data_IF_598786773550
#
_entry.id   IF_598786773550
#
_cell.length_a   1.000
_cell.length_b   1.000
_cell.length_c   1.000
_cell.angle_alpha   90.00
_cell.angle_beta   90.00
_cell.angle_gamma   90.00
#
_symmetry.space_group_name_H-M   'P 1'
#
loop_
_entity.id
_entity.type
_entity.pdbx_description
1 polymer ?
#
# COMPACT_ATOMS: atom_id res chain seq x y z
N UNK A 1 48.02 23.79 -31.03
CA UNK A 1 47.48 25.23 -31.11
C UNK A 1 46.29 24.99 -30.11
N UNK A 2 46.42 25.07 -28.87
CA UNK A 2 46.46 26.82 -28.65
C UNK A 2 45.39 27.22 -28.86
N UNK A 3 44.16 28.11 -28.16
CA UNK A 3 43.96 28.98 -28.08
C UNK A 3 42.56 29.17 -26.87
N UNK A 4 43.18 29.24 -25.12
CA UNK A 4 43.35 30.79 -24.34
C UNK A 4 42.18 31.56 -24.53
N UNK A 5 41.77 31.80 -23.51
CA UNK A 5 40.48 32.98 -22.89
C UNK A 5 40.78 34.28 -23.46
N UNK A 6 39.53 34.82 -22.87
CA UNK A 6 40.00 35.91 -21.47
C UNK A 6 39.41 35.84 -20.09
N UNK A 7 39.86 35.41 -19.26
CA UNK A 7 39.25 36.26 -18.03
C UNK A 7 38.76 37.99 -18.02
N UNK A 8 38.21 38.01 -16.87
CA UNK A 8 38.48 39.36 -16.24
C UNK A 8 36.96 39.37 -15.15
N UNK A 9 37.48 39.38 -13.60
CA UNK A 9 38.36 40.74 -12.66
C UNK A 9 37.43 39.62 -11.60
N UNK A 10 38.42 39.21 -10.51
CA UNK A 10 39.32 39.68 -9.51
C UNK A 10 38.87 40.65 -8.02
N UNK A 11 39.50 40.71 -7.10
CA UNK A 11 39.38 41.34 -5.53
C UNK A 11 38.82 40.57 -4.74
N UNK A 12 39.07 40.27 -3.87
CA UNK A 12 40.57 40.41 -2.38
C UNK A 12 39.83 39.59 -1.54
N UNK A 13 41.04 38.71 -1.05
CA UNK A 13 42.11 38.86 -0.21
C UNK A 13 41.74 39.77 1.11
N UNK A 14 41.97 39.10 2.45
CA UNK A 14 42.89 38.64 3.34
C UNK A 14 42.29 38.08 4.20
N UNK A 15 43.30 37.15 4.65
CA UNK A 15 43.71 36.43 6.03
C UNK A 15 42.94 36.62 7.51
N UNK A 16 42.13 35.85 8.24
CA UNK A 16 43.36 35.46 9.56
C UNK A 16 42.99 34.73 10.25
N UNK A 17 44.03 33.68 11.14
CA UNK A 17 44.06 32.93 12.06
C UNK A 17 43.52 31.79 12.53
N UNK A 18 43.56 31.01 12.59
CA UNK A 18 43.86 29.53 13.78
C UNK A 18 43.78 30.03 15.30
N UNK A 19 42.83 29.13 16.03
CA UNK A 19 42.50 27.85 16.64
C UNK A 19 41.71 28.01 17.53
N UNK A 20 41.07 26.66 17.69
CA UNK A 20 40.54 26.15 18.82
C UNK A 20 40.09 24.99 18.72
N UNK A 21 40.72 23.67 19.22
CA UNK A 21 40.50 22.43 18.85
C UNK A 21 40.09 22.25 20.50
N UNK A 22 38.33 21.37 19.95
CA UNK A 22 37.80 21.44 21.11
C UNK A 22 36.32 20.45 20.79
N UNK A 23 36.70 18.84 20.67
CA UNK A 23 36.02 17.89 20.97
C UNK A 23 34.13 17.95 20.93
N UNK A 24 33.74 17.26 19.23
CA UNK A 24 32.53 16.82 19.79
C UNK A 24 32.36 16.04 18.23
N UNK A 25 32.71 14.82 17.98
CA UNK A 25 32.57 13.92 16.77
C UNK A 25 30.80 13.61 16.92
N UNK A 26 30.32 12.85 16.25
CA UNK A 26 29.20 12.37 15.89
C UNK A 26 27.55 13.02 16.31
N UNK A 27 26.94 13.82 15.80
CA UNK A 27 26.14 13.95 15.56
C UNK A 27 25.39 13.89 14.39
N UNK A 28 25.16 13.52 13.52
CA UNK A 28 23.90 13.31 12.57
C UNK A 28 22.92 12.15 11.89
N UNK A 29 22.35 11.40 13.25
CA UNK A 29 21.21 10.50 12.73
C UNK A 29 19.86 10.42 13.13
N UNK A 30 18.58 10.91 12.71
CA UNK A 30 17.62 11.08 13.00
C UNK A 30 16.74 11.79 13.76
N UNK A 31 17.00 13.25 13.45
CA UNK A 31 16.09 14.20 13.19
C UNK A 31 15.98 14.83 11.39
N UNK A 32 14.38 14.59 10.95
CA UNK A 32 13.85 15.14 9.72
C UNK A 32 12.93 14.03 9.22
N UNK A 33 11.82 14.02 10.16
CA UNK A 33 10.37 14.29 9.15
C UNK A 33 9.22 13.77 10.47
N UNK A 34 9.16 15.42 11.13
CA UNK A 34 8.16 15.80 11.89
C UNK A 34 8.38 17.07 10.93
N UNK A 35 7.47 17.03 10.14
CA UNK A 35 6.24 18.30 9.49
C UNK A 35 5.10 18.24 10.10
N UNK A 36 5.26 19.40 10.94
CA UNK A 36 3.86 19.65 11.72
C UNK A 36 2.81 18.87 11.15
N UNK A 37 1.69 18.22 11.61
CA UNK A 37 -0.09 18.52 11.40
C UNK A 37 -0.39 18.48 12.85
N UNK A 38 -0.21 19.70 13.45
CA UNK A 38 -1.13 19.87 14.27
C UNK A 38 -2.28 20.43 13.57
N UNK A 39 -3.83 20.02 13.70
CA UNK A 39 -5.22 20.72 13.32
C UNK A 39 -5.64 19.08 12.76
N UNK A 40 -6.04 18.26 13.32
CA UNK A 40 -7.21 17.50 13.44
C UNK A 40 -8.07 17.56 14.35
N UNK A 41 -8.65 18.88 14.85
CA UNK A 41 -9.45 19.19 16.16
C UNK A 41 -9.92 20.84 15.24
N UNK A 42 -10.75 21.28 14.29
CA UNK A 42 -11.98 22.18 14.13
C UNK A 42 -13.31 21.10 13.72
N UNK A 43 -13.64 21.92 14.68
CA UNK A 43 -15.64 21.46 14.42
C UNK A 43 -16.00 21.48 13.45
N UNK A 44 -16.81 21.17 12.85
CA UNK A 44 -17.95 21.40 11.82
C UNK A 44 -18.99 21.85 12.90
N UNK A 45 -18.88 22.72 13.33
CA UNK A 45 -19.99 23.74 14.59
C UNK A 45 -20.76 24.50 13.17
N UNK A 46 -21.65 24.12 13.26
CA UNK A 46 -23.29 25.00 13.08
C UNK A 46 -22.88 25.77 12.25
N UNK A 47 -22.77 25.86 10.83
CA UNK A 47 -23.09 26.92 9.90
C UNK A 47 -25.06 26.33 9.26
N UNK A 48 -26.03 27.12 10.38
CA UNK A 48 -26.98 27.73 9.57
C UNK A 48 -26.88 28.19 8.54
N UNK A 49 -27.19 27.59 7.31
CA UNK A 49 -27.66 27.78 5.96
C UNK A 49 -29.30 28.14 6.03
N UNK A 50 -29.68 29.23 5.73
CA UNK A 50 -30.87 29.82 5.50
C UNK A 50 -31.44 28.85 4.26
N UNK A 51 -32.81 28.35 4.56
CA UNK A 51 -33.26 27.59 3.13
C UNK A 51 -33.38 28.56 2.63
N UNK A 52 -33.18 28.48 0.95
CA UNK A 52 -34.68 29.55 -0.11
C UNK A 52 -34.48 28.46 -1.28
N UNK A 53 -35.07 27.11 -0.93
CA UNK A 53 -36.47 27.25 -2.57
C UNK A 53 -35.85 26.23 -3.24
N UNK A 54 -37.12 25.44 -3.83
CA UNK A 54 -37.32 24.87 -4.67
C UNK A 54 -36.70 23.74 -5.91
N UNK A 55 -36.14 22.64 -5.91
CA UNK A 55 -36.69 21.67 -6.48
C UNK A 55 -37.27 20.24 -6.01
N UNK A 56 -37.95 19.65 -6.62
CA UNK A 56 -38.11 18.45 -6.51
C UNK A 56 -38.97 18.20 -4.98
N UNK A 57 -40.59 18.22 -5.09
CA UNK A 57 -41.58 17.26 -4.80
C UNK A 57 -41.49 15.75 -4.81
N UNK A 58 -41.36 15.40 -3.49
CA UNK A 58 -41.71 13.74 -3.76
C UNK A 58 -42.44 12.95 -5.10
N UNK A 59 -41.83 11.85 -5.09
CA UNK A 59 -42.14 10.61 -5.20
C UNK A 59 -41.46 9.23 -4.16
N UNK A 60 -42.06 9.09 -3.10
CA UNK A 60 -41.82 8.14 -2.68
C UNK A 60 -40.67 8.11 -2.56
N UNK A 61 -39.49 7.94 -1.78
CA UNK A 61 -38.57 7.57 -0.87
C UNK A 61 -38.62 7.06 0.45
N UNK A 62 -38.69 5.79 0.67
CA UNK A 62 -38.88 5.33 2.18
C UNK A 62 -37.37 5.96 2.59
N UNK A 63 -37.62 7.24 3.67
CA UNK A 63 -36.41 7.37 4.56
C UNK A 63 -36.41 5.88 5.51
N UNK A 64 -35.03 5.38 4.72
CA UNK A 64 -35.06 4.07 5.79
C UNK A 64 -33.42 5.40 6.44
N UNK A 65 -34.14 5.63 7.62
CA UNK A 65 -33.00 6.25 8.68
C UNK A 65 -31.61 5.60 8.32
N UNK A 66 -30.57 6.42 8.23
CA UNK A 66 -29.03 5.50 7.34
C UNK A 66 -29.00 4.61 9.05
N UNK A 67 -29.07 3.21 8.74
CA UNK A 67 -28.66 2.05 8.89
C UNK A 67 -26.77 2.61 9.07
N UNK A 68 -26.62 2.70 10.53
CA UNK A 68 -25.24 3.17 11.43
C UNK A 68 -24.64 1.94 10.78
N UNK A 69 -23.57 2.17 9.82
CA UNK A 69 -22.98 0.94 9.47
C UNK A 69 -22.39 0.76 10.83
N UNK A 70 -22.48 -0.84 11.19
CA UNK A 70 -22.03 -1.67 12.17
C UNK A 70 -20.13 -1.59 11.70
N UNK A 71 -19.61 -0.66 11.71
CA UNK A 71 -18.10 -0.35 11.61
C UNK A 71 -17.56 -1.20 12.73
N UNK A 72 -15.93 -1.80 12.14
CA UNK A 72 -14.90 -2.19 12.98
C UNK A 72 -14.86 -3.42 12.91
N UNK A 73 -14.05 -4.36 13.25
CA UNK A 73 -13.20 -5.48 13.61
C UNK A 73 -14.16 -6.66 13.76
N UNK A 74 -15.00 -7.62 12.48
CA UNK A 74 -15.44 -8.56 12.71
C UNK A 74 -14.62 -9.69 13.37
N UNK A 75 -13.42 -9.75 13.24
CA UNK A 75 -12.74 -10.97 14.20
C UNK A 75 -13.06 -10.77 15.79
N UNK A 76 -13.56 -11.51 15.86
CA UNK A 76 -13.81 -12.19 17.80
C UNK A 76 -13.09 -11.73 18.32
N UNK A 77 -12.55 -10.83 18.90
CA UNK A 77 -11.27 -10.34 19.89
C UNK A 77 -11.55 -10.41 20.72
N UNK A 78 -11.08 -10.25 22.56
CA UNK A 78 -10.68 -10.49 23.43
C UNK A 78 -9.94 -9.62 24.12
N UNK A 79 -10.22 -8.89 25.70
CA UNK A 79 -8.80 -8.59 26.07
C UNK A 79 -7.57 -9.85 26.28
N UNK A 80 -8.04 -10.64 26.16
CA UNK A 80 -7.33 -11.52 26.41
C UNK A 80 -6.39 -12.33 24.82
N UNK A 81 -7.03 -11.48 23.88
CA UNK A 81 -6.30 -12.13 22.71
C UNK A 81 -4.63 -12.59 22.86
N UNK A 82 -4.44 -13.18 22.06
CA UNK A 82 -2.79 -13.69 21.98
C UNK A 82 -2.20 -12.75 20.46
N UNK A 83 -1.60 -12.22 19.97
CA UNK A 83 -0.80 -11.39 18.82
C UNK A 83 -1.11 -12.56 17.58
N UNK A 84 -0.56 -14.11 18.44
CA UNK A 84 -0.74 -15.10 17.38
C UNK A 84 -2.25 -15.14 16.44
N UNK A 85 -3.64 -14.88 17.41
CA UNK A 85 -4.90 -15.47 17.17
C UNK A 85 -5.32 -13.55 16.02
N UNK A 86 -5.18 -12.76 16.02
CA UNK A 86 -4.48 -11.48 14.97
C UNK A 86 -4.05 -11.94 13.84
N UNK A 87 -2.48 -12.71 13.68
CA UNK A 87 -1.78 -13.21 13.05
C UNK A 87 -2.78 -14.13 12.03
N UNK A 88 -3.43 -15.00 12.93
CA UNK A 88 -4.21 -16.31 12.47
C UNK A 88 -5.52 -15.84 11.46
N UNK A 89 -5.76 -14.59 11.63
CA UNK A 89 -7.10 -14.12 11.46
C UNK A 89 -6.86 -13.61 10.07
N UNK A 90 -5.70 -13.23 9.56
CA UNK A 90 -5.06 -13.26 7.98
C UNK A 90 -4.27 -14.35 7.21
N UNK A 91 -3.55 -14.93 8.23
CA UNK A 91 -3.31 -16.34 7.70
C UNK A 91 -3.52 -17.69 8.80
N UNK A 92 -4.45 -18.19 8.34
CA UNK A 92 -4.97 -19.38 9.28
C UNK A 92 -4.32 -20.54 8.92
N UNK A 93 -4.74 -21.66 9.59
CA UNK A 93 -3.88 -22.90 9.30
C UNK A 93 -4.30 -23.72 7.89
N UNK A 94 -5.05 -22.83 7.33
CA UNK A 94 -5.74 -23.36 5.99
C UNK A 94 -4.76 -22.84 4.70
N UNK A 95 -4.83 -21.78 5.04
CA UNK A 95 -3.59 -20.65 4.15
C UNK A 95 -2.11 -21.30 4.53
N UNK A 96 -1.84 -21.41 5.52
CA UNK A 96 -0.39 -22.02 5.93
C UNK A 96 -0.11 -23.83 5.35
N UNK A 97 -1.24 -24.20 5.62
CA UNK A 97 -1.35 -25.63 4.89
C UNK A 97 -1.21 -25.72 3.57
N UNK A 98 -1.34 -25.15 2.74
CA UNK A 98 -1.61 -24.83 1.18
C UNK A 98 -0.25 -24.32 0.81
N UNK A 99 0.22 -23.17 1.32
CA UNK A 99 2.14 -22.86 1.53
C UNK A 99 3.07 -24.08 1.91
N UNK A 100 2.55 -24.69 2.86
CA UNK A 100 3.42 -25.92 2.73
C UNK A 100 3.33 -27.17 1.94
N UNK A 101 2.35 -27.24 1.46
CA UNK A 101 2.07 -28.86 0.90
C UNK A 101 2.31 -28.28 -0.66
N UNK A 102 2.44 -26.78 -1.27
CA UNK A 102 3.01 -26.15 -2.25
C UNK A 102 4.26 -26.18 -2.40
N UNK A 103 4.91 -25.80 -1.55
CA UNK A 103 6.36 -26.20 -1.31
C UNK A 103 7.05 -27.27 -1.32
N UNK A 104 6.32 -27.95 -0.50
CA UNK A 104 6.52 -29.55 -0.37
C UNK A 104 6.65 -30.30 -1.82
N UNK A 105 5.76 -29.45 -3.07
CA UNK A 105 5.76 -30.55 -4.02
C UNK A 105 6.61 -29.39 -4.79
N UNK A 106 6.67 -28.47 -4.84
CA UNK A 106 7.75 -27.76 -5.48
C UNK A 106 8.96 -27.97 -5.13
N UNK A 107 9.75 -28.49 -4.60
CA UNK A 107 10.95 -29.36 -4.01
C UNK A 107 10.82 -30.78 -4.56
N UNK A 108 9.66 -31.01 -5.10
CA UNK A 108 9.76 -32.78 -5.30
C UNK A 108 9.83 -32.69 -6.80
N UNK A 109 9.18 -31.89 -7.70
CA UNK A 109 9.60 -31.07 -8.70
C UNK A 109 11.18 -30.47 -9.61
N UNK A 110 11.82 -29.87 -8.82
CA UNK A 110 12.70 -29.47 -8.78
C UNK A 110 13.71 -29.82 -7.78
N UNK A 111 13.89 -30.67 -7.45
CA UNK A 111 15.38 -31.67 -6.52
C UNK A 111 16.52 -31.05 -7.13
N UNK A 112 16.97 -30.55 -6.23
CA UNK A 112 18.26 -30.14 -6.25
C UNK A 112 19.63 -31.35 -5.98
N UNK A 113 20.04 -31.38 -7.11
CA UNK A 113 21.13 -32.63 -7.13
C UNK A 113 22.25 -32.78 -5.98
N UNK A 114 22.54 -34.12 -5.50
CA UNK A 114 23.22 -34.24 -4.12
C UNK A 114 24.70 -33.53 -4.42
N UNK A 115 24.41 -32.63 -3.53
CA UNK A 115 25.86 -32.04 -3.15
C UNK A 115 26.56 -32.16 -2.05
N UNK A 116 27.85 -32.34 -1.87
CA UNK A 116 28.54 -32.99 -0.62
C UNK A 116 28.61 -31.82 0.45
N UNK A 117 27.79 -32.46 0.84
CA UNK A 117 27.48 -31.56 2.68
C UNK A 117 26.76 -30.48 2.16
N UNK A 118 25.31 -31.06 1.74
CA UNK A 118 24.01 -30.66 1.71
C UNK A 118 22.88 -31.45 2.54
N UNK A 119 22.29 -31.02 3.81
CA UNK A 119 21.39 -32.36 4.00
C UNK A 119 20.55 -32.18 3.10
N UNK A 120 20.07 -33.57 2.93
CA UNK A 120 18.77 -34.32 2.16
C UNK A 120 17.36 -33.14 2.55
N UNK A 121 16.48 -32.77 1.43
CA UNK A 121 15.82 -32.20 1.94
C UNK A 121 14.39 -33.48 2.58
N UNK A 122 14.11 -32.64 3.94
CA UNK A 122 13.15 -32.90 4.44
C UNK A 122 11.65 -32.37 4.33
N UNK A 123 10.39 -32.82 4.41
CA UNK A 123 9.71 -32.12 4.48
C UNK A 123 9.17 -30.82 5.16
N UNK A 124 8.59 -29.89 5.11
CA UNK A 124 8.25 -28.56 5.26
C UNK A 124 6.67 -29.12 6.47
N UNK A 125 6.78 -28.88 7.75
CA UNK A 125 5.30 -29.00 8.63
C UNK A 125 4.55 -27.51 8.53
N UNK A 126 3.20 -27.41 8.88
CA UNK A 126 2.43 -26.26 9.65
C UNK A 126 3.44 -25.94 10.70
N UNK A 127 3.49 -26.57 11.64
CA UNK A 127 4.51 -25.45 12.66
C UNK A 127 5.92 -25.16 12.17
N UNK A 128 6.65 -25.36 11.25
CA UNK A 128 7.86 -24.85 11.00
C UNK A 128 7.12 -23.90 9.68
N UNK A 129 6.08 -23.92 9.30
CA UNK A 129 5.63 -23.08 8.70
C UNK A 129 5.61 -21.60 9.22
N UNK A 130 5.09 -22.18 10.23
CA UNK A 130 4.49 -20.85 11.29
C UNK A 130 5.67 -20.18 12.11
N UNK A 131 6.61 -20.99 12.28
CA UNK A 131 8.21 -20.42 12.71
C UNK A 131 8.95 -19.80 11.70
N UNK A 132 8.78 -20.02 10.67
CA UNK A 132 9.12 -19.37 9.17
C UNK A 132 9.12 -18.46 8.66
N UNK A 133 7.61 -18.07 9.16
CA UNK A 133 6.56 -16.68 9.09
C UNK A 133 7.13 -16.43 10.22
N UNK A 134 6.94 -16.48 11.33
CA UNK A 134 7.56 -16.03 12.22
C UNK A 134 8.81 -15.05 11.99
N UNK A 135 9.83 -15.74 11.46
CA UNK A 135 11.39 -15.38 11.88
C UNK A 135 11.64 -14.56 10.34
N UNK A 136 10.66 -14.53 9.34
CA UNK A 136 10.76 -13.62 8.73
C UNK A 136 10.34 -12.18 8.79
N UNK A 137 9.02 -12.42 9.60
CA UNK A 137 8.86 -10.94 10.52
C UNK A 137 9.76 -10.26 11.30
N UNK A 138 10.98 -10.74 11.97
CA UNK A 138 11.54 -10.83 12.82
C UNK A 138 12.85 -10.28 11.96
N UNK A 139 13.09 -10.77 10.65
CA UNK A 139 14.03 -9.71 10.20
C UNK A 139 13.84 -8.63 9.55
N UNK A 140 12.83 -8.44 9.65
CA UNK A 140 11.78 -7.37 9.33
C UNK A 140 12.15 -6.01 10.70
N UNK A 141 12.30 -6.59 11.89
CA UNK A 141 12.74 -5.60 13.03
C UNK A 141 13.88 -5.38 13.02
N UNK A 142 14.69 -6.94 12.97
CA UNK A 142 16.03 -6.77 13.07
C UNK A 142 16.76 -6.53 11.99
N UNK A 143 16.33 -5.59 10.88
CA UNK A 143 17.11 -5.79 9.84
C UNK A 143 18.92 -6.28 9.52
N UNK A 144 19.44 -6.48 9.37
CA UNK A 144 20.66 -7.43 8.91
C UNK A 144 20.96 -7.27 7.20
N UNK A 145 22.22 -6.86 6.99
CA UNK A 145 22.82 -6.41 5.86
C UNK A 145 22.73 -7.52 4.68
N UNK A 146 22.96 -9.01 5.14
CA UNK A 146 23.04 -10.49 4.33
C UNK A 146 21.68 -11.30 5.66
N UNK A 147 21.77 -11.78 4.99
CA UNK A 147 20.30 -13.32 5.18
C UNK A 147 21.56 -14.38 6.33
N UNK A 148 22.63 -14.47 5.89
CA UNK A 148 23.61 -15.10 6.47
C UNK A 148 23.95 -14.73 8.16
N UNK A 149 23.66 -13.31 8.20
CA UNK A 149 24.63 -12.13 9.20
C UNK A 149 23.25 -12.37 11.01
N UNK A 150 22.43 -13.07 10.30
CA UNK A 150 20.74 -13.72 11.43
C UNK A 150 21.76 -14.91 12.25
N UNK A 151 22.24 -15.83 11.54
CA UNK A 151 23.28 -16.72 12.33
C UNK A 151 24.60 -16.29 12.51
N UNK A 152 24.79 -15.68 12.76
CA UNK A 152 26.52 -14.75 13.43
C UNK A 152 26.33 -15.18 14.18
N UNK A 153 27.78 -16.11 14.91
CA UNK A 153 27.98 -15.93 16.30
C UNK A 153 29.24 -15.55 16.84
N UNK A 154 29.65 -14.30 15.56
CA UNK A 154 30.47 -13.07 16.40
C UNK A 154 29.74 -12.65 17.70
N UNK A 155 30.70 -12.11 18.56
CA UNK A 155 29.49 -11.78 19.58
C UNK A 155 29.41 -10.25 19.58
N UNK A 156 29.67 -9.27 18.47
CA UNK A 156 29.26 -8.12 18.29
C UNK A 156 28.16 -8.12 18.00
N UNK A 157 27.64 -9.09 16.56
CA UNK A 157 26.57 -9.01 15.50
C UNK A 157 25.57 -10.43 15.71
N UNK A 158 26.21 -11.20 16.78
CA UNK A 158 25.06 -12.64 17.69
C UNK A 158 23.43 -11.68 17.72
N UNK A 159 22.91 -12.62 17.19
CA UNK A 159 20.99 -12.61 17.28
C UNK A 159 20.80 -13.73 17.91
N UNK A 160 21.20 -14.26 18.81
CA UNK A 160 20.94 -16.01 19.54
C UNK A 160 19.88 -16.66 18.40
N UNK A 161 18.03 -15.89 19.21
CA UNK A 161 16.89 -16.41 18.68
C UNK A 161 16.93 -16.89 17.54
N UNK A 162 17.57 -16.52 16.01
CA UNK A 162 17.49 -17.14 14.97
C UNK A 162 18.06 -18.10 14.97
N UNK A 163 19.15 -18.36 15.80
CA UNK A 163 19.97 -19.99 15.78
C UNK A 163 19.34 -21.16 16.53
N UNK A 164 18.35 -20.11 17.40
CA UNK A 164 17.30 -21.42 18.23
C UNK A 164 16.08 -21.44 17.01
N UNK A 165 15.38 -20.80 16.29
CA UNK A 165 14.19 -21.51 15.63
C UNK A 165 14.74 -22.03 14.58
N UNK A 166 16.13 -21.60 13.71
CA UNK A 166 16.16 -22.20 12.97
C UNK A 166 17.72 -22.51 12.82
N UNK A 167 18.52 -23.48 12.12
CA UNK A 167 19.52 -23.73 11.44
C UNK A 167 19.52 -22.86 10.17
N UNK A 168 21.26 -22.51 9.86
CA UNK A 168 20.98 -21.30 8.87
C UNK A 168 20.82 -22.13 7.09
N UNK A 169 21.03 -23.26 7.25
CA UNK A 169 21.24 -24.00 5.93
C UNK A 169 19.37 -24.38 5.83
N UNK A 170 18.96 -24.82 7.44
CA UNK A 170 16.75 -25.25 6.82
C UNK A 170 16.46 -23.77 6.77
N UNK A 171 16.76 -22.66 7.15
CA UNK A 171 16.18 -21.53 6.60
C UNK A 171 16.24 -21.09 5.03
N UNK A 172 17.64 -21.44 4.88
CA UNK A 172 17.83 -21.35 3.32
C UNK A 172 16.79 -21.87 2.34
N UNK A 173 16.87 -23.32 2.12
CA UNK A 173 16.46 -24.25 1.84
C UNK A 173 14.83 -23.57 2.10
N UNK A 174 14.24 -23.81 3.28
CA UNK A 174 12.88 -22.97 3.25
C UNK A 174 12.82 -22.06 2.39
N UNK A 175 13.45 -20.71 2.30
CA UNK A 175 13.03 -19.88 1.48
C UNK A 175 13.65 -20.07 0.39
N UNK A 176 14.27 -20.45 -0.59
CA UNK A 176 14.65 -21.07 -1.71
C UNK A 176 12.92 -22.23 -2.85
N UNK A 177 12.85 -23.17 -1.62
CA UNK A 177 12.01 -23.92 -2.25
C UNK A 177 10.44 -23.16 -1.65
N UNK A 178 10.10 -22.35 -1.49
CA UNK A 178 8.60 -21.34 -0.89
C UNK A 178 7.98 -21.31 -1.54
N UNK A 179 6.70 -22.07 -2.02
CA UNK A 179 6.35 -22.15 -3.39
C UNK A 179 4.55 -21.70 -2.83
N UNK A 180 3.59 -21.30 -3.99
CA UNK A 180 1.84 -21.02 -3.89
C UNK A 180 1.37 -21.48 -4.34
N UNK A 181 2.16 -22.20 -5.39
CA UNK A 181 0.70 -22.72 -6.54
C UNK A 181 1.11 -24.15 -7.03
N UNK A 182 -0.06 -24.96 -7.08
CA UNK A 182 0.43 -25.80 -8.05
C UNK A 182 1.00 -25.93 -9.54
N UNK A 183 2.08 -26.26 -9.98
CA UNK A 183 3.15 -26.15 -11.12
C UNK A 183 2.62 -26.75 -12.16
N UNK A 184 1.44 -27.76 -11.82
CA UNK A 184 0.95 -28.85 -12.88
C UNK A 184 0.11 -28.51 -13.72
N UNK A 185 -0.63 -26.74 -13.37
CA UNK A 185 -1.64 -25.86 -14.13
C UNK A 185 -0.91 -25.13 -14.78
N UNK A 186 -1.20 -24.81 -16.06
CA UNK A 186 -0.50 -23.47 -16.91
C UNK A 186 -1.60 -22.75 -17.02
N UNK A 187 -1.20 -21.71 -16.27
CA UNK A 187 -1.88 -20.05 -16.58
C UNK A 187 -1.37 -19.15 -17.46
N UNK A 188 -1.56 -18.59 -17.91
CA UNK A 188 -1.40 -17.39 -18.93
C UNK A 188 -1.49 -16.04 -18.14
N UNK A 189 -1.95 -16.72 -16.79
CA UNK A 189 -1.59 -15.17 -15.91
C UNK A 189 -0.28 -15.38 -15.16
N UNK A 190 0.16 -13.69 -15.52
CA UNK A 190 1.19 -13.26 -14.91
C UNK A 190 1.64 -13.24 -13.40
N UNK A 191 0.37 -13.58 -12.67
CA UNK A 191 0.13 -13.69 -11.22
C UNK A 191 0.19 -15.28 -10.89
N UNK A 192 -0.01 -16.18 -11.74
CA UNK A 192 -0.51 -17.36 -11.20
C UNK A 192 0.14 -18.09 -10.26
N UNK A 193 1.55 -17.65 -10.27
CA UNK A 193 2.19 -17.80 -8.60
C UNK A 193 1.90 -17.69 -7.58
N UNK A 194 1.27 -16.53 -7.33
CA UNK A 194 1.30 -16.23 -6.20
C UNK A 194 -0.62 -16.02 -6.25
N UNK A 195 -1.50 -16.05 -7.02
CA UNK A 195 -2.79 -16.19 -7.48
C UNK A 195 -3.44 -16.73 -6.19
N UNK A 196 -3.32 -18.29 -5.72
CA UNK A 196 -3.74 -18.62 -4.80
C UNK A 196 -3.49 -17.78 -3.37
N UNK A 197 -2.77 -17.54 -3.00
CA UNK A 197 -2.39 -16.80 -1.95
C UNK A 197 -2.67 -15.78 -1.25
N UNK A 198 -2.84 -15.12 -2.84
CA UNK A 198 -3.38 -13.36 -3.29
C UNK A 198 -5.07 -13.78 -2.87
N UNK A 199 -5.82 -14.42 -3.91
CA UNK A 199 -7.16 -14.62 -3.65
C UNK A 199 -7.57 -15.30 -2.11
N UNK A 200 -7.24 -16.11 -1.37
CA UNK A 200 -6.88 -16.54 -0.48
C UNK A 200 -7.16 -15.10 1.09
N UNK A 201 -5.96 -14.25 0.86
CA UNK A 201 -5.72 -12.95 1.59
C UNK A 201 -6.64 -12.25 0.94
N UNK A 202 -7.29 -11.58 0.16
CA UNK A 202 -8.14 -10.82 -0.24
C UNK A 202 -9.33 -11.44 0.13
N UNK A 203 -9.58 -12.80 0.61
CA UNK A 203 -10.92 -13.24 1.11
C UNK A 203 -10.91 -12.68 2.41
N UNK A 204 -9.65 -13.16 3.35
CA UNK A 204 -9.13 -12.62 4.76
C UNK A 204 -9.89 -11.35 4.91
N UNK A 205 -8.97 -10.27 4.43
CA UNK A 205 -9.14 -8.83 4.42
C UNK A 205 -10.73 -8.18 4.28
N UNK A 206 -11.39 -8.63 2.70
CA UNK A 206 -12.83 -8.48 2.83
C UNK A 206 -13.69 -9.03 4.24
N UNK A 207 -13.25 -9.59 4.88
CA UNK A 207 -14.15 -10.69 5.71
C UNK A 207 -13.79 -10.61 6.96
N UNK A 208 -12.80 -9.44 7.51
CA UNK A 208 -11.69 -9.39 8.86
C UNK A 208 -12.86 -7.52 8.98
N UNK A 209 -13.17 -7.17 8.38
CA UNK A 209 -13.58 -6.00 8.75
C UNK A 209 -14.87 -5.12 8.13
N UNK A 210 -15.54 -4.50 8.48
CA UNK A 210 -16.33 -3.57 8.62
C UNK A 210 -16.28 -2.21 8.40
N UNK A 211 -15.69 -1.54 7.30
CA UNK A 211 -14.93 -0.47 6.90
C UNK A 211 -15.52 0.79 7.44
N UNK A 212 -14.99 1.59 8.03
CA UNK A 212 -15.61 2.86 8.41
C UNK A 212 -16.12 3.99 7.72
N UNK A 213 -17.11 4.76 7.78
CA UNK A 213 -17.44 5.82 6.50
C UNK A 213 -16.24 6.22 5.26
N UNK A 214 -14.64 6.67 5.81
CA UNK A 214 -14.00 7.12 5.21
C UNK A 214 -12.84 6.21 4.64
N UNK A 215 -13.13 6.26 3.75
CA UNK A 215 -11.91 4.98 2.47
C UNK A 215 -11.49 6.36 1.77
N UNK A 216 -9.77 5.46 1.56
CA UNK A 216 -9.08 6.30 0.50
C UNK A 216 -8.38 4.86 -0.24
N UNK A 217 -8.17 5.61 -1.66
CA UNK A 217 -7.37 4.49 -3.01
C UNK A 217 -6.06 5.47 -2.90
N UNK A 218 -5.04 4.60 -2.83
CA UNK A 218 -3.71 5.75 -3.77
C UNK A 218 -2.81 4.44 -3.81
N UNK A 219 -2.06 4.62 -4.60
CA UNK A 219 -0.28 3.63 -4.94
C UNK A 219 0.45 2.99 -3.87
N UNK A 220 0.82 1.90 -3.78
CA UNK A 220 1.76 1.90 -3.39
C UNK A 220 3.24 0.80 -4.21
N UNK A 221 4.29 0.78 -3.89
CA UNK A 221 5.23 0.65 -5.00
C UNK A 221 6.37 -0.43 -3.81
N UNK A 222 6.03 -1.98 -4.35
CA UNK A 222 7.44 -3.12 -3.43
C UNK A 222 7.98 -2.67 -3.83
N UNK A 223 9.70 -2.31 -3.39
CA UNK A 223 10.72 -2.55 -3.75
C UNK A 223 10.50 -4.17 -4.55
N UNK A 224 11.40 -3.86 -5.94
CA UNK A 224 11.91 -5.10 -6.74
C UNK A 224 12.82 -4.89 -7.57
N UNK A 225 13.95 -5.40 -7.31
CA UNK A 225 15.07 -5.16 -8.17
C UNK A 225 15.26 -6.22 -9.07
N UNK A 226 15.20 -7.42 -8.99
CA UNK A 226 15.23 -9.03 -9.73
C UNK A 226 14.23 -8.65 -11.66
N UNK A 227 14.52 -9.50 -12.11
CA UNK A 227 13.83 -9.65 -13.50
C UNK A 227 11.92 -9.69 -13.20
N UNK A 228 10.95 -9.22 -13.60
CA UNK A 228 10.12 -9.07 -13.73
C UNK A 228 9.13 -8.54 -14.66
N UNK A 229 7.71 -9.03 -15.49
CA UNK A 229 7.82 -8.50 -16.36
C UNK A 229 7.26 -7.47 -16.19
N UNK A 230 6.02 -7.47 -15.17
CA UNK A 230 5.28 -6.44 -14.54
C UNK A 230 5.85 -5.18 -13.74
N UNK A 231 7.26 -4.71 -13.62
CA UNK A 231 8.12 -4.24 -12.64
C UNK A 231 7.95 -2.89 -13.28
N UNK A 232 7.23 -2.11 -11.93
CA UNK A 232 7.20 -0.19 -12.87
C UNK A 232 8.45 0.61 -12.26
N UNK A 233 8.62 1.67 -13.11
CA UNK A 233 9.54 2.55 -12.67
C UNK A 233 8.61 3.93 -12.32
N UNK A 234 8.73 4.33 -11.41
CA UNK A 234 8.09 5.53 -10.56
C UNK A 234 9.39 6.53 -10.11
N UNK A 235 9.68 7.42 -10.83
CA UNK A 235 11.02 8.19 -10.49
C UNK A 235 10.92 9.10 -8.89
N UNK A 236 9.19 9.49 -8.57
CA UNK A 236 8.68 10.38 -8.08
C UNK A 236 9.08 9.53 -6.38
N UNK A 237 8.64 8.21 -6.45
CA UNK A 237 8.80 7.63 -5.33
C UNK A 237 10.25 7.06 -4.72
N UNK A 238 10.63 6.52 -3.27
CA UNK A 238 11.82 6.40 -2.72
C UNK A 238 12.66 5.26 -3.59
N UNK A 239 11.86 4.20 -3.79
CA UNK A 239 11.62 2.99 -4.17
C UNK A 239 11.44 2.83 -5.68
N UNK A 240 12.48 3.63 -6.71
CA UNK A 240 12.03 3.85 -8.07
C UNK A 240 11.76 2.28 -9.07
N UNK A 241 11.90 1.50 -8.62
CA UNK A 241 11.93 0.23 -8.83
C UNK A 241 11.00 -1.08 -8.13
N UNK A 242 9.37 -1.42 -8.97
CA UNK A 242 8.63 -2.04 -8.07
C UNK A 242 7.87 -2.68 -8.46
N UNK A 243 7.08 -3.65 -7.65
CA UNK A 243 5.66 -4.52 -8.26
C UNK A 243 4.68 -3.10 -7.75
N UNK A 244 3.88 -2.25 -8.77
CA UNK A 244 2.62 -1.45 -8.77
C UNK A 244 1.83 -2.21 -7.86
N UNK A 245 0.95 -1.63 -6.38
CA UNK A 245 -0.11 -1.78 -6.31
C UNK A 245 -1.15 -0.69 -6.04
N UNK A 246 -2.58 -0.87 -6.68
CA UNK A 246 -3.89 0.16 -6.24
C UNK A 246 -4.38 -0.42 -4.73
N UNK A 247 -4.39 -0.10 -4.01
CA UNK A 247 -4.89 -0.32 -2.85
C UNK A 247 -6.25 0.38 -2.10
N UNK A 248 -7.40 0.12 -1.73
CA UNK A 248 -8.95 0.85 -1.45
C UNK A 248 -8.36 0.10 0.50
N UNK A 249 -8.32 1.21 1.33
CA UNK A 249 -7.60 1.36 2.99
C UNK A 249 -8.93 2.03 3.45
N UNK A 250 -9.04 1.53 4.75
CA UNK A 250 -10.37 2.17 5.64
C UNK A 250 -8.73 3.72 6.73
N UNK A 251 -9.81 4.72 6.20
CA UNK A 251 -9.05 5.69 6.87
C UNK A 251 -9.23 5.41 8.47
N UNK A 252 -10.04 4.64 9.29
CA UNK A 252 -10.37 4.88 10.77
C UNK A 252 -9.22 4.09 10.93
N UNK A 253 -9.43 2.74 10.34
CA UNK A 253 -8.46 1.31 11.12
C UNK A 253 -7.42 1.01 10.74
N UNK A 254 -6.95 1.87 9.70
CA UNK A 254 -5.79 1.83 8.48
C UNK A 254 -5.55 0.80 7.99
N UNK A 255 -6.03 -0.32 8.00
CA UNK A 255 -6.43 -1.79 7.21
C UNK A 255 -6.49 -1.81 5.80
N UNK A 256 -6.09 -2.33 4.70
CA UNK A 256 -6.02 -2.29 3.42
C UNK A 256 -7.11 -3.45 3.82
N UNK A 257 -8.37 -3.40 2.59
CA UNK A 257 -9.83 -3.83 2.41
C UNK A 257 -9.25 -4.81 1.21
N UNK A 258 -8.65 -4.17 0.00
CA UNK A 258 -8.86 -4.77 -0.90
C UNK A 258 -7.27 -3.74 -1.77
N UNK A 259 -6.82 -4.99 -2.72
CA UNK A 259 -5.83 -4.42 -3.81
C UNK A 259 -6.14 -4.89 -4.99
N UNK A 260 -5.56 -4.44 -6.37
CA UNK A 260 -4.82 -4.51 -7.35
C UNK A 260 -3.37 -4.92 -7.79
N UNK A 261 -3.18 -5.95 -8.24
CA UNK A 261 -1.78 -6.05 -9.14
C UNK A 261 -1.02 -5.23 -10.11
N UNK A 262 -0.67 -4.00 -10.48
CA UNK A 262 -0.61 -3.71 -11.69
C UNK A 262 0.26 -4.55 -12.48
N UNK A 263 -0.32 -5.65 -13.90
CA UNK A 263 0.72 -6.38 -14.43
C UNK A 263 0.89 -5.77 -15.92
N UNK A 264 0.45 -4.85 -16.09
CA UNK A 264 0.29 -3.78 -17.22
C UNK A 264 -0.81 -3.76 -18.11
N UNK A 265 -1.14 -4.70 -19.51
CA UNK A 265 -1.84 -4.43 -20.63
C UNK A 265 -3.01 -5.97 -19.63
N UNK A 266 -2.19 -6.53 -19.19
CA UNK A 266 -2.56 -7.84 -18.55
C UNK A 266 -3.73 -7.83 -16.88
N UNK A 267 -3.52 -6.37 -16.43
CA UNK A 267 -4.35 -5.83 -15.39
C UNK A 267 -5.76 -6.35 -15.49
N UNK A 268 -5.64 -7.38 -14.12
CA UNK A 268 -6.99 -8.03 -14.18
C UNK A 268 -8.42 -6.91 -13.46
N UNK A 269 -8.89 -6.25 -14.27
CA UNK A 269 -10.17 -5.23 -14.12
C UNK A 269 -10.79 -4.98 -15.18
N UNK A 270 -11.94 -5.46 -14.47
CA UNK A 270 -13.33 -4.45 -15.48
C UNK A 270 -13.17 -3.46 -16.12
N UNK A 271 -12.96 -3.48 -17.19
CA UNK A 271 -12.87 -1.80 -17.90
C UNK A 271 -14.28 -1.43 -18.03
N UNK A 272 -14.04 0.35 -17.84
CA UNK A 272 -15.53 0.94 -17.43
C UNK A 272 -14.96 1.81 -18.86
N UNK A 273 -15.04 1.87 -20.03
CA UNK A 273 -15.25 2.97 -20.79
C UNK A 273 -15.03 4.45 -20.14
N UNK A 274 -16.46 4.77 -19.80
CA UNK A 274 -17.33 6.14 -19.30
C UNK A 274 -15.76 6.74 -18.11
N UNK A 275 -15.34 5.97 -17.81
CA UNK A 275 -14.59 7.05 -16.55
C UNK A 275 -12.96 6.36 -16.57
N UNK A 276 -12.35 5.21 -17.69
CA UNK A 276 -11.22 5.61 -18.35
C UNK A 276 -10.53 4.65 -17.19
N UNK A 277 -9.29 4.36 -17.58
CA UNK A 277 -8.35 3.18 -16.65
C UNK A 277 -7.99 3.39 -15.12
N UNK A 278 -7.68 4.73 -14.98
CA UNK A 278 -7.77 5.18 -13.45
C UNK A 278 -9.44 4.95 -12.55
N UNK A 279 -10.58 5.57 -13.32
CA UNK A 279 -11.52 5.23 -12.73
C UNK A 279 -12.10 3.90 -12.52
N UNK A 280 -11.54 3.18 -13.56
CA UNK A 280 -12.55 1.82 -13.49
C UNK A 280 -11.44 1.41 -12.19
N UNK A 281 -9.80 1.37 -12.11
CA UNK A 281 -9.78 0.86 -10.57
C UNK A 281 -10.38 1.52 -9.51
N UNK A 282 -10.43 2.77 -9.65
CA UNK A 282 -11.77 3.14 -8.65
C UNK A 282 -12.66 2.01 -8.39
N UNK A 283 -13.30 1.96 -9.58
CA UNK A 283 -14.82 1.14 -9.22
C UNK A 283 -14.81 -0.23 -9.44
N UNK A 284 -13.85 -0.78 -9.83
CA UNK A 284 -13.25 -2.11 -9.11
C UNK A 284 -12.94 -2.54 -7.51
N UNK A 285 -12.24 -1.53 -7.25
CA UNK A 285 -11.66 -1.05 -5.89
C UNK A 285 -13.06 -1.19 -5.20
N UNK A 286 -14.08 0.02 -5.38
CA UNK A 286 -15.06 0.14 -4.66
C UNK A 286 -16.09 -0.56 -4.80
N UNK A 287 -16.38 -1.49 -5.79
CA UNK A 287 -17.16 -2.62 -6.10
C UNK A 287 -18.06 -3.05 -4.73
N UNK A 288 -17.99 -3.64 -3.54
CA UNK A 288 -18.09 -3.86 -2.36
C UNK A 288 -18.91 -2.53 -1.01
N UNK A 289 -18.23 -2.02 -1.73
CA UNK A 289 -18.76 -0.41 -0.66
C UNK A 289 -19.55 0.28 -1.41
N UNK A 290 -20.02 0.51 -2.50
CA UNK A 290 -20.50 1.58 -3.14
C UNK A 290 -22.28 1.16 -2.67
N UNK A 291 -23.03 2.22 -2.72
CA UNK A 291 -24.57 2.26 -1.95
C UNK A 291 -24.48 1.86 -0.72
N UNK A 292 -23.40 2.28 -0.08
CA UNK A 292 -23.26 1.88 1.36
C UNK A 292 -23.05 3.65 2.13
N UNK A 293 -23.21 4.55 1.41
CA UNK A 293 -22.88 6.36 1.84
C UNK A 293 -21.50 6.41 2.71
N UNK A 294 -20.21 5.82 2.12
CA UNK A 294 -19.55 5.88 1.87
C UNK A 294 -18.78 7.26 1.53
N UNK A 295 -17.49 7.67 2.31
CA UNK A 295 -16.59 8.50 1.70
C UNK A 295 -15.60 8.47 1.06
N UNK A 296 -14.92 8.18 -0.32
CA UNK A 296 -13.72 8.17 -0.97
C UNK A 296 -13.03 9.28 -0.94
N UNK A 297 -11.63 9.03 -0.88
CA UNK A 297 -10.47 10.10 -0.91
C UNK A 297 -9.60 9.12 -1.72
N UNK A 298 -9.69 10.39 -2.67
CA UNK A 298 -8.25 9.81 -4.01
C UNK A 298 -7.53 10.84 -4.14
N UNK A 299 -5.78 10.91 -4.65
CA UNK A 299 -5.23 11.57 -5.62
C UNK A 299 -5.90 12.28 -6.84
N UNK A 300 -4.97 13.09 -7.40
CA UNK A 300 -5.50 13.61 -8.63
C UNK A 300 -5.62 12.65 -9.69
N UNK A 301 -4.68 11.40 -9.33
CA UNK A 301 -4.87 10.77 -10.85
C UNK A 301 -5.62 9.73 -10.70
N UNK A 302 -6.52 9.69 -10.24
CA UNK A 302 -7.93 8.70 -9.94
C UNK A 302 -8.78 10.42 -10.58
N UNK A 303 -9.08 11.33 -10.22
CA UNK A 303 -9.98 12.26 -10.00
C UNK A 303 -10.81 12.66 -11.37
N UNK A 304 -11.87 12.82 -11.79
CA UNK A 304 -12.44 13.11 -13.36
C UNK A 304 -13.84 13.26 -12.40
N UNK A 305 -14.59 14.05 -13.49
CA UNK A 305 -16.18 14.41 -13.47
C UNK A 305 -16.66 13.49 -13.51
N UNK A 306 -16.39 12.47 -14.61
CA UNK A 306 -17.22 11.12 -14.77
C UNK A 306 -17.31 9.84 -14.08
N UNK A 307 -16.22 10.03 -13.34
CA UNK A 307 -15.91 9.11 -11.98
C UNK A 307 -16.67 9.46 -11.05
N UNK A 308 -16.73 11.07 -10.64
CA UNK A 308 -17.35 11.72 -9.46
C UNK A 308 -18.66 11.54 -9.45
N UNK A 309 -19.35 11.97 -10.73
CA UNK A 309 -21.07 11.32 -10.85
C UNK A 309 -21.17 10.19 -10.75
N UNK A 310 -20.43 9.33 -11.37
CA UNK A 310 -20.80 8.02 -11.08
C UNK A 310 -21.16 7.89 -9.75
N UNK A 311 -19.69 8.01 -8.55
CA UNK A 311 -19.71 7.71 -7.14
C UNK A 311 -21.24 8.26 -6.80
N UNK A 312 -21.48 9.33 -7.39
CA UNK A 312 -22.53 10.10 -6.54
C UNK A 312 -23.90 9.26 -6.96
N UNK A 313 -24.03 9.08 -7.88
CA UNK A 313 -24.78 8.36 -8.24
C UNK A 313 -24.83 6.54 -7.95
N UNK A 314 -24.06 6.28 -6.70
CA UNK A 314 -23.80 5.17 -6.01
C UNK A 314 -23.72 5.28 -5.11
N UNK A 315 -24.26 6.62 -4.46
CA UNK A 315 -24.52 7.13 -3.02
C UNK A 315 -22.96 6.92 -2.50
N UNK A 316 -22.25 7.55 -2.88
CA UNK A 316 -20.73 7.36 -2.40
C UNK A 316 -20.27 8.91 -2.24
N UNK A 317 -20.15 9.54 -1.59
CA UNK A 317 -19.35 10.29 -1.37
C UNK A 317 -17.64 10.49 -2.13
N UNK A 318 -17.21 11.88 -2.73
CA UNK A 318 -16.05 11.97 -3.28
C UNK A 318 -15.07 12.83 -2.74
N UNK A 319 -13.60 12.71 -2.68
CA UNK A 319 -12.92 13.75 -2.46
C UNK A 319 -11.41 13.84 -3.05
N UNK A 320 -11.01 14.81 -4.08
CA UNK A 320 -9.81 14.54 -4.09
C UNK A 320 -9.01 15.69 -5.21
N UNK A 321 -7.91 15.82 -4.68
CA UNK A 321 -7.25 17.05 -5.98
C UNK A 321 -7.52 16.94 -7.15
N UNK A 322 -7.23 17.66 -8.09
CA UNK A 322 -7.50 17.33 -9.91
C UNK A 322 -6.38 18.45 -10.09
N UNK A 323 -6.28 17.79 -11.58
CA UNK A 323 -5.18 18.88 -12.55
C UNK A 323 -6.03 19.91 -12.82
N UNK A 324 -5.57 20.73 -13.06
CA UNK A 324 -6.17 22.04 -13.88
C UNK A 324 -6.43 21.87 -15.29
N UNK A 325 -5.51 20.59 -16.15
CA UNK A 325 -5.71 19.97 -16.99
C UNK A 325 -6.83 18.99 -17.63
N UNK A 326 -7.60 18.27 -16.55
CA UNK A 326 -8.82 17.45 -16.34
C UNK A 326 -10.00 17.96 -17.49
N UNK A 327 -9.65 17.10 -18.18
CA UNK A 327 -11.00 16.61 -19.20
C UNK A 327 -12.12 16.72 -18.78
N UNK A 328 -13.44 17.74 -19.33
CA UNK A 328 -14.77 18.12 -18.14
C UNK A 328 -14.93 18.56 -17.71
N UNK A 329 -13.58 19.52 -16.83
CA UNK A 329 -13.97 20.68 -16.26
C UNK A 329 -13.99 21.96 -17.02
N UNK A 330 -14.10 23.05 -16.19
CA UNK A 330 -14.48 24.09 -17.17
C UNK A 330 -12.91 24.66 -17.06
N UNK A 331 -12.67 25.53 -17.58
CA UNK A 331 -11.50 26.51 -17.64
C UNK A 331 -11.48 27.50 -16.29
N UNK A 332 -10.79 27.03 -15.65
CA UNK A 332 -10.48 27.86 -14.60
C UNK A 332 -9.83 28.87 -15.01
N UNK A 333 -10.52 30.01 -14.54
CA UNK A 333 -9.68 31.06 -14.72
C UNK A 333 -8.67 31.74 -13.73
N UNK A 334 -7.56 32.18 -14.01
CA UNK A 334 -6.77 32.80 -12.97
C UNK A 334 -6.24 31.66 -11.84
N UNK A 335 -5.01 31.98 -11.68
CA UNK A 335 -4.57 31.21 -10.03
C UNK A 335 -5.44 31.43 -8.88
N UNK A 336 -6.32 30.75 -8.67
CA UNK A 336 -7.20 30.34 -7.32
C UNK A 336 -6.81 30.41 -6.00
N UNK A 337 -7.07 31.24 -5.24
CA UNK A 337 -6.77 32.09 -4.01
C UNK A 337 -6.66 30.33 -3.19
N UNK A 338 -5.06 30.45 -2.47
CA UNK A 338 -5.04 29.47 -1.46
C UNK A 338 -5.95 29.72 -0.42
N UNK A 339 -6.49 28.71 -0.24
CA UNK A 339 -7.76 27.94 0.50
C UNK A 339 -8.92 28.98 0.14
N UNK A 340 -8.93 29.53 -1.12
CA UNK A 340 -10.19 29.37 -1.45
C UNK A 340 -11.43 28.69 -1.59
N UNK A 341 -12.40 28.98 -1.41
CA UNK A 341 -13.30 27.73 -1.80
C UNK A 341 -14.19 28.42 -3.05
N UNK A 342 -13.83 27.44 -4.19
CA UNK A 342 -14.26 27.81 -5.51
C UNK A 342 -15.42 26.58 -5.85
N UNK A 343 -17.15 26.68 -5.56
CA UNK A 343 -17.97 26.17 -5.98
C UNK A 343 -18.02 25.94 -7.78
N UNK A 344 -17.91 25.20 -8.13
CA UNK A 344 -18.05 25.18 -9.62
C UNK A 344 -19.77 24.11 -9.58
N UNK A 345 -20.46 25.13 -10.30
CA UNK A 345 -21.81 24.85 -10.44
C UNK A 345 -22.19 23.62 -11.41
N UNK A 346 -21.81 22.49 -11.54
CA UNK A 346 -22.45 21.79 -12.00
C UNK A 346 -23.44 21.01 -11.16
N UNK A 347 -24.84 20.53 -11.65
CA UNK A 347 -25.79 19.92 -11.10
C UNK A 347 -25.43 19.67 -9.74
N UNK A 348 -24.64 19.22 -9.42
CA UNK A 348 -24.06 17.93 -8.34
C UNK A 348 -22.11 18.86 -8.32
N UNK A 349 -22.18 19.68 -6.45
CA UNK A 349 -21.53 20.53 -6.31
C UNK A 349 -20.01 19.71 -6.11
N UNK A 350 -19.19 20.39 -7.23
CA UNK A 350 -17.58 19.94 -6.74
C UNK A 350 -16.88 21.33 -6.00
N UNK A 351 -16.73 21.14 -4.97
CA UNK A 351 -16.09 21.56 -3.69
C UNK A 351 -14.40 21.50 -4.03
N UNK A 352 -13.99 22.15 -4.95
CA UNK A 352 -12.46 21.96 -4.80
C UNK A 352 -11.56 22.74 -3.90
N UNK A 353 -10.94 22.06 -3.05
CA UNK A 353 -10.25 23.00 -1.79
C UNK A 353 -8.93 22.62 -2.23
N UNK A 354 -8.33 23.69 -2.69
CA UNK A 354 -6.52 24.08 -3.08
C UNK A 354 -6.01 23.97 -1.44
N UNK A 355 -5.02 23.19 -1.49
CA UNK A 355 -4.07 22.81 -0.56
C UNK A 355 -2.43 23.84 -1.36
#
# INVERSE_FOLDING_TARGET
MANRLPNSNCHENVADSQSDMSSNGSQSFCRQSYYRRSLCRHRFADNHFADSHHYFEDQNLNESAGEHLNEGIKISTTETSHPLDYFEASIDETIANSIVAETNRYQSQNPVGERLNMARWSDTSLSEMYSFLATMMLTGILPKNRIRDYWSTDRLSSTPIFMQIFTRNRFQDLLRFLYFSNNDLVDADRLVKIKPIIMALKSKFSSSVNPGQNLCIDESLMLWKGRLAFKQYIPSKRNRFGMKFFEIVDCQTRLVLDFIIYTGSTTDIGIIPAVGISGSVVMNLMKPYLYKGHNLFVDNWYTSPNLFDLLHRSKTGACGTVRSNRRGLPSLASKMQFRGIHAVNYSWCIAQQFW
#
